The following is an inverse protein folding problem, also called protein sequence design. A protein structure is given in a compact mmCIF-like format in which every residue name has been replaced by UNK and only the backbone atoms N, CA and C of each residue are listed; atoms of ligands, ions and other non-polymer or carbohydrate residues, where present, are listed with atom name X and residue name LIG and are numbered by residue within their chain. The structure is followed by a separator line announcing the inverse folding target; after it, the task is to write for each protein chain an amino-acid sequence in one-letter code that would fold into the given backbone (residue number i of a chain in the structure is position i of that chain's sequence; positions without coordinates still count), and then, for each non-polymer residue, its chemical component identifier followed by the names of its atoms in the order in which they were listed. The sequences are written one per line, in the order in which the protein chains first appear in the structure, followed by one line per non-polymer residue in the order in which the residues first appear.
data_IF_592386949212
#
_entry.id   IF_592386949212
#
_cell.length_a   1.000
_cell.length_b   1.000
_cell.length_c   1.000
_cell.angle_alpha   90.00
_cell.angle_beta   90.00
_cell.angle_gamma   90.00
#
_symmetry.space_group_name_H-M   'P 1'
#
loop_
_entity.id
_entity.type
_entity.pdbx_description
1 polymer ?
#
# COMPACT_ATOMS: atom_id res chain seq x y z
N UNK A 1 -19.47 -9.06 -0.61
CA UNK A 1 -18.55 -10.00 -0.20
C UNK A 1 -17.47 -9.37 0.30
N UNK A 2 -17.34 -8.91 1.95
CA UNK A 2 -16.03 -8.37 2.40
C UNK A 2 -15.05 -10.17 3.06
N UNK A 3 -14.20 -9.74 1.69
CA UNK A 3 -12.80 -10.62 2.23
C UNK A 3 -12.31 -10.44 3.59
N UNK A 4 -12.40 -11.36 4.51
CA UNK A 4 -11.97 -11.72 5.71
C UNK A 4 -10.62 -11.39 5.59
N UNK A 5 -9.56 -10.20 6.43
CA UNK A 5 -8.16 -10.35 6.21
C UNK A 5 -7.55 -11.54 6.66
N UNK A 6 -7.95 -12.61 7.39
CA UNK A 6 -8.02 -13.84 7.93
C UNK A 6 -7.58 -14.69 6.84
N UNK A 7 -8.31 -14.74 6.28
CA UNK A 7 -8.88 -15.59 4.75
C UNK A 7 -7.97 -15.76 3.69
N UNK A 8 -7.24 -14.39 3.93
CA UNK A 8 -6.36 -13.89 2.81
C UNK A 8 -4.89 -14.01 3.13
N UNK A 9 -4.55 -14.18 5.19
CA UNK A 9 -3.30 -14.13 5.46
C UNK A 9 -3.13 -15.66 5.23
N UNK A 10 -4.10 -16.65 5.37
CA UNK A 10 -4.13 -17.99 5.58
C UNK A 10 -3.63 -18.73 4.38
N UNK A 11 -3.78 -17.85 3.02
CA UNK A 11 -3.30 -18.02 1.74
C UNK A 11 -2.28 -17.92 1.32
N UNK A 12 -1.59 -16.87 1.74
CA UNK A 12 -0.33 -16.24 1.85
C UNK A 12 0.34 -16.25 2.94
N UNK A 13 1.54 -16.74 3.51
CA UNK A 13 1.64 -16.93 4.61
C UNK A 13 3.13 -15.08 4.96
N UNK A 14 3.33 -14.81 3.75
CA UNK A 14 4.26 -13.91 3.24
C UNK A 14 3.00 -12.15 3.80
N UNK A 15 1.77 -12.30 3.48
CA UNK A 15 1.04 -10.96 4.08
C UNK A 15 1.32 -10.15 5.79
N UNK A 16 1.33 -9.05 5.64
CA UNK A 16 1.47 -8.49 6.94
C UNK A 16 -0.06 -7.93 6.84
N UNK A 17 -0.81 -7.57 8.35
CA UNK A 17 -2.06 -6.61 7.96
C UNK A 17 -1.75 -5.66 9.54
N UNK A 18 -2.15 -4.84 9.64
CA UNK A 18 -1.99 -3.60 10.28
C UNK A 18 -3.27 -2.51 10.10
N UNK A 19 -3.13 -2.38 11.68
CA UNK A 19 -4.51 -1.41 11.72
C UNK A 19 -3.95 -0.23 12.36
N UNK A 20 -5.26 0.87 11.68
CA UNK A 20 -4.55 2.92 12.50
C UNK A 20 -3.04 3.11 11.76
N UNK A 21 -3.02 3.00 10.13
CA UNK A 21 -1.81 3.55 10.10
C UNK A 21 -1.74 4.88 9.98
N UNK A 22 -1.67 6.18 10.75
CA UNK A 22 -1.56 7.27 10.00
C UNK A 22 -0.59 7.74 8.61
N UNK A 23 -1.19 7.63 7.40
CA UNK A 23 -0.87 8.25 5.99
C UNK A 23 -0.52 9.47 6.92
N UNK A 24 1.00 9.93 6.29
CA UNK A 24 1.46 11.02 6.44
C UNK A 24 2.01 11.91 5.00
N UNK A 25 1.88 10.95 3.68
CA UNK A 25 1.95 11.49 2.22
C UNK A 25 0.98 10.70 1.53
N UNK A 26 0.34 11.03 0.61
CA UNK A 26 -0.12 10.35 -0.21
C UNK A 26 0.28 10.71 -1.83
N UNK A 27 0.84 9.94 -2.22
CA UNK A 27 1.23 10.58 -4.04
C UNK A 27 1.00 9.72 -4.69
N UNK A 28 0.20 10.31 -6.01
CA UNK A 28 -0.79 9.51 -7.30
C UNK A 28 0.11 9.87 -8.67
N UNK A 29 0.38 8.69 -9.10
CA UNK A 29 1.14 8.67 -10.60
C UNK A 29 0.86 7.92 -11.40
N UNK A 30 0.05 8.58 -12.57
CA UNK A 30 -0.39 7.72 -14.26
C UNK A 30 0.97 7.29 -14.63
N UNK A 31 0.98 5.58 -14.81
CA UNK A 31 1.81 5.18 -15.41
C UNK A 31 1.00 3.79 -16.30
N UNK A 32 0.66 4.26 -17.51
CA UNK A 32 -0.47 3.88 -18.75
C UNK A 32 -2.04 4.49 -18.37
N UNK A 33 -2.60 2.97 -18.38
CA UNK A 33 -4.02 2.57 -18.01
C UNK A 33 -4.23 2.44 -16.58
N UNK A 34 -3.26 2.41 -16.01
CA UNK A 34 -2.78 2.77 -14.37
C UNK A 34 -2.41 3.97 -13.55
N UNK A 35 -3.07 4.01 -12.23
CA UNK A 35 -2.20 5.19 -11.35
C UNK A 35 -1.85 4.32 -10.21
N UNK A 36 -0.51 4.61 -10.05
CA UNK A 36 1.03 4.24 -9.31
C UNK A 36 0.20 4.88 -7.74
N UNK A 37 -0.45 4.07 -6.39
CA UNK A 37 -0.50 5.48 -5.26
C UNK A 37 0.33 5.03 -4.12
N UNK A 38 1.26 6.06 -4.04
CA UNK A 38 2.74 5.33 -2.99
C UNK A 38 2.01 6.11 -1.42
N UNK A 39 2.31 5.57 -0.56
CA UNK A 39 2.17 6.20 0.87
C UNK A 39 3.43 6.17 1.36
N UNK A 40 3.35 7.20 1.97
CA UNK A 40 4.03 7.05 3.69
C UNK A 40 3.49 7.47 4.62
N UNK A 41 3.97 6.36 5.62
CA UNK A 41 2.98 5.91 7.04
C UNK A 41 4.11 6.13 8.27
N UNK A 42 3.44 7.01 9.26
CA UNK A 42 3.74 7.65 10.17
C UNK A 42 4.98 6.57 10.89
N UNK A 43 6.35 6.43 11.20
CA UNK A 43 7.22 5.66 11.82
C UNK A 43 7.71 4.67 10.60
N UNK A 44 7.26 5.00 9.69
CA UNK A 44 8.11 3.70 8.21
C UNK A 44 8.72 4.98 7.76
N UNK A 45 10.54 3.98 7.02
CA UNK A 45 11.11 5.16 6.01
C UNK A 45 10.91 4.38 4.86
N UNK A 46 9.98 3.34 4.60
CA UNK A 46 9.87 2.53 3.50
C UNK A 46 8.54 2.64 2.85
N UNK A 47 8.04 3.16 1.86
CA UNK A 47 6.82 3.38 0.77
C UNK A 47 6.35 2.35 0.90
N UNK A 48 4.68 2.60 1.10
CA UNK A 48 3.41 1.37 1.10
C UNK A 48 2.99 1.63 -1.07
N UNK A 49 2.90 1.09 -1.64
CA UNK A 49 2.36 1.27 -2.95
C UNK A 49 1.18 0.60 -3.23
N UNK A 50 0.35 0.63 -4.17
CA UNK A 50 -0.76 -0.01 -4.98
C UNK A 50 -1.20 0.43 -6.43
N UNK A 51 -1.62 -0.20 -7.22
CA UNK A 51 -2.17 0.36 -8.04
C UNK A 51 -3.75 0.35 -8.27
N UNK A 52 -4.44 1.21 -9.01
CA UNK A 52 -5.81 1.29 -9.52
C UNK A 52 -6.06 1.74 -11.10
N UNK A 53 -7.11 1.72 -11.73
CA UNK A 53 -7.06 1.87 -12.92
C UNK A 53 -7.74 3.29 -12.88
N UNK A 54 -7.99 4.09 -11.82
CA UNK A 54 -8.31 5.40 -11.59
C UNK A 54 -7.97 6.15 -10.29
N UNK A 55 -7.40 7.17 -10.22
CA UNK A 55 -6.83 7.99 -9.22
C UNK A 55 -7.93 7.55 -7.67
N UNK A 56 -7.65 7.44 -6.85
CA UNK A 56 -8.18 7.63 -5.66
C UNK A 56 -8.01 8.67 -4.90
N UNK A 57 -8.79 8.79 -3.95
CA UNK A 57 -9.33 9.42 -2.78
C UNK A 57 -7.79 10.19 -2.24
N UNK A 58 -7.65 11.29 -2.07
CA UNK A 58 -6.09 11.52 -1.05
C UNK A 58 -6.64 11.25 0.01
N UNK A 59 -5.52 10.26 0.79
CA UNK A 59 -5.77 9.61 2.88
C UNK A 59 -4.54 10.17 3.24
N UNK A 60 -3.78 11.41 3.21
CA UNK A 60 -2.88 12.20 3.71
C UNK A 60 -3.57 12.56 4.78
N UNK A 61 -2.55 12.19 6.09
CA UNK A 61 -3.37 12.63 6.85
C UNK A 61 -4.30 11.43 7.99
N UNK A 62 -4.71 10.72 7.22
CA UNK A 62 -6.28 9.60 7.21
C UNK A 62 -5.00 8.45 7.71
N UNK A 63 -5.89 7.76 8.61
CA UNK A 63 -5.83 6.61 9.87
C UNK A 63 -6.29 5.10 8.25
N UNK A 64 -5.63 4.15 7.98
CA UNK A 64 -5.95 3.21 7.03
C UNK A 64 -5.58 1.72 8.15
N UNK A 65 -6.32 0.60 7.40
CA UNK A 65 -6.28 -0.81 7.77
C UNK A 65 -5.39 -1.03 6.19
N UNK A 66 -4.07 -1.34 6.46
CA UNK A 66 -3.57 -2.07 5.42
C UNK A 66 -3.02 -3.79 5.78
N UNK A 67 -2.85 -4.43 4.19
CA UNK A 67 -2.47 -5.66 4.40
C UNK A 67 -1.39 -5.75 2.99
N UNK A 68 -0.25 -5.87 3.24
CA UNK A 68 1.07 -5.61 2.55
C UNK A 68 2.02 -6.70 1.83
N UNK A 69 2.80 -6.74 1.53
CA UNK A 69 4.10 -7.77 1.61
C UNK A 69 5.65 -7.08 1.47
N UNK A 70 6.43 -6.99 1.99
CA UNK A 70 8.01 -6.62 1.34
C UNK A 70 8.15 -7.10 0.06
N UNK A 71 8.59 -6.41 -0.90
CA UNK A 71 9.11 -6.09 -2.42
C UNK A 71 10.20 -5.28 -2.60
N UNK A 72 10.85 -5.62 -3.45
CA UNK A 72 11.66 -4.89 -4.12
C UNK A 72 11.55 -4.26 -5.55
N UNK A 73 11.70 -2.67 -5.73
CA UNK A 73 11.39 -2.20 -7.01
C UNK A 73 12.59 -1.44 -7.36
N UNK A 74 13.30 -1.89 -8.63
CA UNK A 74 14.35 -1.20 -9.32
C UNK A 74 13.91 0.04 -9.89
N UNK A 75 14.39 1.09 -9.65
CA UNK A 75 14.12 2.32 -10.22
C UNK A 75 15.29 3.21 -11.06
N UNK A 76 15.85 3.34 -12.03
CA UNK A 76 17.22 3.81 -12.38
C UNK A 76 18.47 2.58 -12.32
N UNK A 77 18.55 1.50 -11.97
CA UNK A 77 18.85 0.90 -11.67
C UNK A 77 19.24 0.68 -10.22
N UNK A 78 18.61 0.69 -9.10
CA UNK A 78 18.73 1.31 -7.93
C UNK A 78 17.43 0.08 -7.03
N UNK A 79 18.12 -0.83 -6.56
CA UNK A 79 17.00 -1.79 -5.61
C UNK A 79 16.26 -0.65 -4.48
N UNK A 80 15.05 -0.29 -4.51
CA UNK A 80 14.41 0.23 -3.21
C UNK A 80 13.42 -1.09 -2.85
N UNK A 81 13.30 -0.86 -1.23
CA UNK A 81 12.54 -1.80 -0.23
C UNK A 81 11.19 -0.65 -1.20
N UNK A 82 9.74 -1.49 -1.08
CA UNK A 82 8.48 -1.32 -0.88
C UNK A 82 7.44 -1.80 -0.25
N UNK A 83 6.50 -1.57 0.39
CA UNK A 83 6.06 -2.68 0.78
C UNK A 83 4.36 -2.48 0.13
N UNK A 84 3.99 -3.53 -0.76
CA UNK A 84 3.39 -3.97 -2.19
C UNK A 84 1.99 -4.10 -1.30
N UNK A 85 0.86 -3.00 -1.20
CA UNK A 85 -0.64 -3.26 -0.50
C UNK A 85 -1.39 -3.81 -1.61
N UNK A 86 -1.84 -5.19 -1.46
CA UNK A 86 -2.98 -5.26 -1.51
C UNK A 86 -4.58 -4.80 -1.22
N UNK A 87 -4.84 -4.61 0.28
CA UNK A 87 -5.96 -3.97 0.64
C UNK A 87 -5.47 -2.41 1.51
N UNK A 88 -6.41 -1.55 0.88
CA UNK A 88 -6.44 -0.83 1.93
C UNK A 88 -8.03 -0.44 2.46
N UNK A 89 -7.70 0.00 3.42
CA UNK A 89 -9.52 0.62 4.15
C UNK A 89 -9.30 1.97 4.59
N UNK A 90 -9.89 3.02 4.49
CA UNK A 90 -9.93 4.08 5.88
C UNK A 90 -10.55 3.54 6.68
N UNK A 91 -9.48 3.91 8.18
CA UNK A 91 -10.54 3.55 9.72
C UNK A 91 -11.44 4.18 10.05
#
# INVERSE_FOLDING_TARGET
MQSDPEKLLKRHAKLVHSDMFKVVSHVQRDEGEWTINTLMVEGHEVPFSYKRKRRYKNIAGQQVNLTYYPGIKIVAGIELEVMNVVRIKIA
#
